data_IF_208622078114
#
_entry.id   IF_208622078114
#
_cell.length_a   1.000
_cell.length_b   1.000
_cell.length_c   1.000
_cell.angle_alpha   90.00
_cell.angle_beta   90.00
_cell.angle_gamma   90.00
#
_symmetry.space_group_name_H-M   'P 1'
#
loop_
_entity.id
_entity.type
_entity.pdbx_description
1 polymer ?
#
# COMPACT_ATOMS: atom_id res chain seq x y z
N UNK A 1 39.80 9.55 8.03
CA UNK A 1 38.86 8.42 8.29
C UNK A 1 37.75 8.50 8.35
N UNK A 2 36.73 7.92 7.11
CA UNK A 2 35.30 8.67 7.12
C UNK A 2 34.40 8.96 8.71
N UNK A 3 34.45 10.02 8.89
CA UNK A 3 32.97 10.08 10.22
C UNK A 3 32.15 9.18 10.79
N UNK A 4 32.08 8.26 11.51
CA UNK A 4 30.95 7.08 11.62
C UNK A 4 29.91 7.43 11.56
N UNK A 5 29.24 8.12 10.75
CA UNK A 5 27.48 8.57 10.54
C UNK A 5 27.01 8.24 11.96
N UNK A 6 26.44 8.97 12.67
CA UNK A 6 25.75 8.74 14.13
C UNK A 6 24.23 8.09 13.47
N UNK A 7 24.25 6.95 14.07
CA UNK A 7 23.11 5.89 13.93
C UNK A 7 21.75 7.21 14.37
N UNK A 8 20.96 7.54 14.27
CA UNK A 8 20.02 7.87 14.63
C UNK A 8 19.15 7.49 15.72
N UNK A 9 18.57 8.42 16.61
CA UNK A 9 18.00 7.53 18.26
C UNK A 9 16.84 6.76 17.71
N UNK A 10 17.09 5.69 18.29
CA UNK A 10 15.52 4.57 18.76
C UNK A 10 14.52 5.47 19.44
N UNK A 11 13.42 5.23 18.86
CA UNK A 11 12.09 5.33 19.19
C UNK A 11 11.36 4.21 19.61
N UNK A 12 11.07 4.38 21.11
CA UNK A 12 10.97 3.34 21.95
C UNK A 12 9.57 3.09 22.20
N UNK A 13 8.93 3.85 21.62
CA UNK A 13 6.94 3.10 21.71
C UNK A 13 7.43 2.50 20.51
N UNK A 14 7.71 2.69 18.91
CA UNK A 14 8.02 2.11 18.30
C UNK A 14 8.60 0.39 18.01
N UNK A 15 10.05 0.66 18.91
CA UNK A 15 10.30 -0.69 18.93
C UNK A 15 9.37 -1.19 19.74
N UNK A 16 8.56 -1.31 21.08
CA UNK A 16 7.88 -2.21 21.47
C UNK A 16 6.57 -2.25 20.88
N UNK A 17 6.51 -1.57 19.59
CA UNK A 17 5.25 -2.15 18.79
C UNK A 17 5.63 -3.12 17.99
N UNK A 18 6.53 -2.83 17.18
CA UNK A 18 7.42 -3.52 15.56
C UNK A 18 8.11 -4.62 16.50
N UNK A 19 8.63 -4.73 17.54
CA UNK A 19 9.56 -5.90 17.75
C UNK A 19 9.14 -6.02 19.01
N UNK A 20 8.51 -6.18 20.34
CA UNK A 20 7.58 -6.55 21.31
C UNK A 20 6.53 -6.99 21.07
N UNK A 21 5.63 -6.69 20.10
CA UNK A 21 4.74 -7.26 19.88
C UNK A 21 4.64 -8.30 19.45
N UNK A 22 5.70 -8.34 17.96
CA UNK A 22 5.85 -10.00 17.47
C UNK A 22 6.24 -11.02 17.86
N UNK A 23 7.52 -10.71 19.15
CA UNK A 23 7.71 -11.78 19.98
C UNK A 23 7.20 -11.83 20.87
N UNK A 24 5.88 -11.20 21.48
CA UNK A 24 4.70 -11.17 22.43
C UNK A 24 4.01 -12.67 21.87
N UNK A 25 3.44 -12.09 20.74
CA UNK A 25 2.58 -12.64 19.94
C UNK A 25 2.88 -14.05 19.18
N UNK A 26 4.50 -14.56 18.80
CA UNK A 26 5.30 -15.25 19.00
C UNK A 26 5.25 -16.74 20.27
N UNK A 27 5.33 -16.28 21.19
CA UNK A 27 5.12 -17.12 22.29
C UNK A 27 3.97 -16.62 23.17
N UNK A 28 3.36 -15.84 23.28
CA UNK A 28 2.03 -16.19 23.87
C UNK A 28 0.75 -16.67 23.20
N UNK A 29 1.12 -16.56 21.44
CA UNK A 29 -0.13 -17.52 20.79
C UNK A 29 0.05 -18.66 20.78
N UNK A 30 1.10 -19.36 20.86
CA UNK A 30 1.55 -20.92 20.55
C UNK A 30 1.14 -21.41 21.58
N UNK A 31 1.53 -20.76 23.33
CA UNK A 31 1.30 -21.00 24.08
C UNK A 31 0.06 -21.01 24.98
N UNK A 32 -0.73 -19.91 24.53
CA UNK A 32 -1.99 -20.22 24.65
C UNK A 32 -3.18 -21.49 23.90
N UNK A 33 -2.62 -21.50 22.95
CA UNK A 33 -3.37 -22.32 21.60
C UNK A 33 -2.67 -23.70 22.19
N UNK A 34 -1.50 -24.29 22.90
CA UNK A 34 -1.38 -25.32 23.43
C UNK A 34 -2.17 -25.46 24.30
N UNK A 35 -2.57 -25.12 25.72
CA UNK A 35 -2.75 -24.71 27.17
C UNK A 35 -4.29 -24.91 26.74
N UNK A 36 -4.93 -23.81 26.31
CA UNK A 36 -6.48 -23.59 25.98
C UNK A 36 -7.10 -24.19 24.57
N UNK A 37 -6.74 -23.49 23.56
CA UNK A 37 -6.92 -24.13 22.73
C UNK A 37 -7.37 -22.60 21.93
N UNK A 38 -7.93 -22.24 20.44
CA UNK A 38 -8.73 -21.32 20.08
C UNK A 38 -10.34 -21.63 19.65
N UNK A 39 -11.02 -21.13 19.80
CA UNK A 39 -12.26 -21.58 19.08
C UNK A 39 -12.30 -21.20 17.43
N UNK A 40 -13.43 -22.02 16.92
CA UNK A 40 -13.57 -21.45 15.21
C UNK A 40 -13.77 -20.49 15.09
N UNK A 41 -14.79 -19.23 16.22
CA UNK A 41 -15.21 -17.99 16.26
C UNK A 41 -14.29 -17.33 16.25
N UNK A 42 -13.04 -17.29 17.60
CA UNK A 42 -12.18 -16.17 17.73
C UNK A 42 -11.01 -16.35 16.26
N UNK A 43 -10.99 -17.56 15.58
CA UNK A 43 -10.34 -17.27 14.02
C UNK A 43 -10.99 -16.51 13.12
N UNK A 44 -12.32 -16.88 12.98
CA UNK A 44 -12.88 -15.96 11.97
C UNK A 44 -12.62 -14.56 12.00
N UNK A 45 -13.41 -14.22 13.57
CA UNK A 45 -13.18 -12.95 13.90
C UNK A 45 -11.94 -12.16 13.89
N UNK A 46 -10.24 -13.32 14.26
CA UNK A 46 -9.49 -12.83 13.39
C UNK A 46 -9.12 -12.37 11.98
N UNK A 47 -9.74 -12.89 11.25
CA UNK A 47 -9.86 -12.98 9.85
C UNK A 47 -10.38 -11.74 10.04
N UNK A 48 -11.88 -11.23 10.05
CA UNK A 48 -12.53 -10.44 9.70
C UNK A 48 -12.33 -9.05 10.39
N UNK A 49 -11.67 -8.99 11.20
CA UNK A 49 -10.52 -7.80 11.81
C UNK A 49 -9.20 -7.84 10.77
N UNK A 50 -8.34 -8.45 10.29
CA UNK A 50 -7.65 -8.33 9.61
C UNK A 50 -7.91 -7.65 8.55
N UNK A 51 -9.12 -8.09 7.36
CA UNK A 51 -9.54 -7.57 6.45
C UNK A 51 -10.22 -6.65 6.43
N UNK A 52 -10.99 -6.08 7.80
CA UNK A 52 -11.45 -4.94 8.08
C UNK A 52 -10.23 -3.60 8.03
N UNK A 53 -9.43 -3.99 8.84
CA UNK A 53 -8.53 -3.12 8.79
C UNK A 53 -7.54 -3.12 7.73
N UNK A 54 -7.21 -4.03 6.59
CA UNK A 54 -6.11 -4.19 5.77
C UNK A 54 -7.06 -3.71 4.66
N UNK A 55 -8.25 -3.53 4.17
CA UNK A 55 -9.33 -3.05 2.80
C UNK A 55 -9.43 -1.71 3.82
N UNK A 56 -9.08 -1.07 5.11
CA UNK A 56 -9.50 0.26 5.77
C UNK A 56 -7.88 1.34 5.21
N UNK A 57 -7.33 0.63 5.28
CA UNK A 57 -6.01 0.56 4.49
C UNK A 57 -5.94 1.07 3.32
N UNK A 58 -5.60 -0.42 2.67
CA UNK A 58 -5.99 0.10 0.94
C UNK A 58 -6.75 0.74 0.12
N UNK A 59 -7.96 0.48 0.79
CA UNK A 59 -8.95 1.75 0.03
C UNK A 59 -9.37 3.19 0.63
N UNK A 60 -9.07 3.25 1.79
CA UNK A 60 -9.76 4.36 2.52
C UNK A 60 -8.08 5.00 2.39
N UNK A 61 -6.92 4.74 3.38
CA UNK A 61 -5.46 5.67 3.59
C UNK A 61 -5.04 6.22 1.99
N UNK A 62 -5.21 4.63 1.61
CA UNK A 62 -4.32 4.47 0.49
C UNK A 62 -4.86 5.02 -1.08
N UNK A 63 -5.99 4.70 -1.40
CA UNK A 63 -6.42 4.84 -2.35
C UNK A 63 -7.77 6.26 -2.79
N UNK A 64 -8.59 6.30 -1.55
CA UNK A 64 -8.98 7.54 -1.12
C UNK A 64 -8.55 8.69 -0.82
N UNK A 65 -7.47 8.87 0.54
CA UNK A 65 -7.04 9.88 0.98
C UNK A 65 -5.47 9.97 0.19
N UNK A 66 -5.41 9.42 -0.15
CA UNK A 66 -3.58 9.56 -0.63
C UNK A 66 -3.32 9.66 -2.26
N UNK A 67 -4.33 8.83 -2.71
CA UNK A 67 -4.47 9.23 -3.71
C UNK A 67 -5.84 9.45 -4.84
N UNK A 68 -6.51 9.95 -3.93
CA UNK A 68 -7.93 10.44 -4.82
C UNK A 68 -8.35 9.79 -5.72
N UNK A 69 -8.27 8.26 -5.77
CA UNK A 69 -8.52 7.70 -6.61
C UNK A 69 -10.25 7.33 -7.22
N UNK A 70 -10.97 8.45 -6.17
CA UNK A 70 -12.12 8.10 -5.87
C UNK A 70 -13.17 8.74 -4.91
N UNK A 71 -14.32 9.17 -4.82
CA UNK A 71 -14.92 9.88 -3.73
C UNK A 71 -15.34 9.18 -2.80
N UNK A 72 -15.96 9.12 -1.72
CA UNK A 72 -16.91 8.54 -0.76
C UNK A 72 -17.58 9.26 0.08
N UNK A 73 -18.79 8.12 0.24
CA UNK A 73 -19.97 9.07 0.99
C UNK A 73 -19.26 8.90 2.81
N UNK A 74 -19.84 10.12 3.46
CA UNK A 74 -19.09 10.37 4.69
C UNK A 74 -18.94 9.06 5.57
N UNK A 75 -20.24 8.17 5.32
CA UNK A 75 -20.32 6.72 6.57
C UNK A 75 -19.27 6.14 6.30
N UNK A 76 -19.07 5.69 4.53
CA UNK A 76 -17.27 4.75 4.23
C UNK A 76 -16.56 5.77 4.54
N UNK A 77 -16.09 6.63 4.50
CA UNK A 77 -15.30 7.61 4.73
C UNK A 77 -15.15 7.60 6.95
N UNK A 78 -15.98 7.58 7.58
CA UNK A 78 -16.05 7.27 8.85
C UNK A 78 -15.88 5.77 9.03
N UNK A 79 -16.02 5.07 8.65
CA UNK A 79 -15.82 3.15 8.54
C UNK A 79 -14.50 3.05 8.37
N UNK A 80 -13.63 3.99 7.28
CA UNK A 80 -12.10 3.75 6.94
C UNK A 80 -11.50 4.35 7.73
N UNK A 81 -12.10 5.36 8.81
CA UNK A 81 -11.13 6.36 9.31
C UNK A 81 -11.30 5.38 11.33
N UNK A 82 -11.90 4.67 10.91
CA UNK A 82 -12.29 3.81 12.56
C UNK A 82 -11.14 2.68 12.26
N UNK A 83 -11.50 1.79 11.35
CA UNK A 83 -10.61 0.73 11.11
C UNK A 83 -9.67 0.48 10.92
N UNK A 84 -9.27 1.97 9.93
CA UNK A 84 -7.86 2.16 9.53
C UNK A 84 -7.00 2.42 10.39
N UNK A 85 -7.69 3.34 11.48
CA UNK A 85 -7.36 3.32 13.19
C UNK A 85 -6.74 1.81 13.98
N UNK A 86 -7.36 1.26 13.68
CA UNK A 86 -7.23 -0.09 14.04
C UNK A 86 -5.74 -1.27 13.47
N UNK A 87 -5.41 -0.56 12.47
CA UNK A 87 -4.40 -1.32 11.79
C UNK A 87 -2.97 -0.58 12.59
N UNK A 88 -3.01 0.51 13.61
CA UNK A 88 -1.72 0.93 14.13
C UNK A 88 -0.69 1.93 13.45
N UNK A 89 -0.95 2.20 12.13
CA UNK A 89 -0.31 2.34 11.04
C UNK A 89 -0.12 4.36 11.07
N UNK A 90 -0.20 4.92 12.06
CA UNK A 90 -0.46 6.22 12.05
C UNK A 90 -1.73 6.58 12.22
N UNK A 91 -2.05 7.98 12.01
CA UNK A 91 -3.05 8.69 11.41
C UNK A 91 -2.96 8.69 9.72
N UNK A 92 -4.30 8.90 9.96
CA UNK A 92 -4.48 9.03 7.85
C UNK A 92 -3.75 10.55 8.01
N UNK A 93 -4.02 11.43 8.19
CA UNK A 93 -2.96 12.89 8.16
C UNK A 93 -1.29 12.42 7.85
N UNK A 94 -0.92 11.60 8.59
CA UNK A 94 0.41 11.20 8.75
C UNK A 94 0.86 10.45 7.64
N UNK A 95 0.36 9.08 7.94
CA UNK A 95 0.22 8.22 6.34
C UNK A 95 -0.14 8.63 4.96
N UNK A 96 -0.98 9.24 4.66
CA UNK A 96 -0.98 9.79 3.29
C UNK A 96 -0.04 10.82 2.85
N UNK A 97 0.56 12.10 4.15
CA UNK A 97 1.39 12.36 3.66
C UNK A 97 2.85 11.39 3.62
N UNK A 98 3.07 11.17 4.29
CA UNK A 98 4.48 9.75 3.78
C UNK A 98 4.09 9.36 2.56
N UNK A 99 3.03 8.66 2.32
CA UNK A 99 2.69 8.01 1.28
C UNK A 99 2.69 8.90 -0.12
N UNK A 100 2.26 10.18 -0.18
CA UNK A 100 2.46 11.29 -1.14
C UNK A 100 3.87 11.32 -0.99
N UNK A 101 4.50 11.50 -0.10
CA UNK A 101 6.26 11.95 0.04
C UNK A 101 6.76 10.95 -1.11
N UNK A 102 6.72 9.65 -0.59
CA UNK A 102 7.48 7.86 -1.29
C UNK A 102 7.24 7.96 -2.73
N UNK A 103 5.60 8.28 -3.04
CA UNK A 103 5.63 8.88 -4.97
C UNK A 103 5.96 9.80 -5.55
N UNK A 104 6.55 10.72 -4.73
CA UNK A 104 7.19 11.70 -5.41
C UNK A 104 8.59 11.99 -5.07
N UNK A 105 9.40 10.77 -4.35
CA UNK A 105 10.74 10.72 -4.24
C UNK A 105 11.11 8.83 -4.32
N UNK A 106 10.46 8.29 -5.13
CA UNK A 106 10.24 6.82 -4.85
C UNK A 106 11.99 6.34 -4.31
N UNK A 107 12.65 5.48 -3.99
CA UNK A 107 14.02 5.20 -4.20
C UNK A 107 14.97 6.61 -3.91
N UNK A 108 14.83 7.28 -3.52
CA UNK A 108 15.34 8.57 -2.95
C UNK A 108 15.56 8.24 -1.23
N UNK A 109 17.04 7.84 -1.12
CA UNK A 109 17.38 7.40 0.32
C UNK A 109 17.62 8.55 1.50
N UNK A 110 17.45 10.05 0.42
CA UNK A 110 16.97 10.88 1.76
C UNK A 110 15.49 11.49 1.79
N UNK A 111 14.96 11.41 1.23
CA UNK A 111 13.71 12.05 1.17
C UNK A 111 12.76 11.09 1.01
N UNK A 112 12.62 9.83 0.66
CA UNK A 112 12.07 8.85 0.58
C UNK A 112 11.39 8.22 1.90
N UNK A 113 10.55 8.49 2.90
CA UNK A 113 10.34 8.09 4.13
C UNK A 113 11.31 6.18 4.14
N UNK A 114 11.01 5.81 3.44
CA UNK A 114 10.93 4.21 3.55
C UNK A 114 11.66 3.74 2.16
N UNK A 115 12.69 4.48 1.45
CA UNK A 115 13.58 4.09 0.54
C UNK A 115 13.70 2.51 0.41
N UNK A 116 13.66 1.85 -0.82
CA UNK A 116 13.55 0.59 -1.29
C UNK A 116 15.34 0.35 -1.20
N UNK A 117 15.96 1.33 -1.55
CA UNK A 117 17.18 1.69 -2.55
C UNK A 117 18.41 1.74 -0.74
N UNK A 118 17.88 2.31 0.09
CA UNK A 118 18.21 1.37 1.70
C UNK A 118 18.04 0.13 1.89
N UNK A 119 17.58 -0.56 1.16
CA UNK A 119 17.76 -2.11 1.48
C UNK A 119 16.54 -2.63 2.08
N UNK A 120 15.99 -4.00 2.16
CA UNK A 120 15.18 -4.82 2.47
C UNK A 120 14.72 -4.27 4.06
N UNK A 121 15.67 -4.56 4.74
CA UNK A 121 15.14 -4.39 5.91
C UNK A 121 14.78 -3.17 6.40
N UNK A 122 15.52 -1.97 5.96
CA UNK A 122 15.15 -0.69 5.84
C UNK A 122 13.63 -0.22 5.57
N UNK A 123 13.45 -0.66 4.12
CA UNK A 123 11.83 -0.03 3.64
C UNK A 123 11.18 -1.31 4.50
N UNK A 124 11.19 -2.47 5.07
CA UNK A 124 10.14 -3.33 5.64
C UNK A 124 10.03 -2.75 6.92
N UNK A 125 11.27 -2.41 7.55
CA UNK A 125 10.59 -1.97 9.38
C UNK A 125 11.60 -0.93 9.76
N UNK A 126 12.90 -1.16 9.32
CA UNK A 126 14.15 -0.21 9.97
C UNK A 126 14.16 1.25 10.08
N UNK A 127 12.92 1.85 8.81
CA UNK A 127 12.76 3.20 9.00
C UNK A 127 11.50 3.48 10.20
N UNK A 128 10.83 2.52 10.94
CA UNK A 128 10.08 3.21 11.87
C UNK A 128 10.94 3.01 13.05
N UNK A 129 11.99 2.41 13.31
CA UNK A 129 12.31 2.18 14.21
C UNK A 129 13.26 3.61 15.44
N UNK A 130 13.76 4.28 14.58
CA UNK A 130 14.83 5.43 13.98
C UNK A 130 14.08 6.39 14.10
N UNK A 131 14.47 7.40 14.73
CA UNK A 131 14.31 9.11 13.99
C UNK A 131 14.87 9.64 12.77
N UNK A 132 14.63 9.00 11.79
CA UNK A 132 15.32 9.38 10.45
C UNK A 132 14.85 10.68 10.26
N UNK A 133 15.99 11.53 9.54
CA UNK A 133 14.63 13.37 9.49
C UNK A 133 14.15 12.94 7.95
N UNK A 134 14.12 11.84 6.91
CA UNK A 134 13.15 11.43 5.82
C UNK A 134 11.68 10.82 6.38
N UNK A 135 11.48 10.47 7.89
CA UNK A 135 10.22 10.10 8.45
C UNK A 135 9.99 11.84 9.67
N UNK A 136 10.26 12.83 9.72
CA UNK A 136 9.64 14.08 10.03
C UNK A 136 8.16 14.52 9.20
N UNK A 137 7.68 14.49 10.27
CA UNK A 137 6.46 15.18 9.49
C UNK A 137 6.33 16.59 8.95
N UNK A 138 6.06 16.23 7.74
CA UNK A 138 5.96 17.78 6.95
C UNK A 138 4.07 17.13 5.97
N UNK A 139 3.20 18.00 6.32
CA UNK A 139 2.14 18.03 5.90
C UNK A 139 1.61 19.20 4.06
N UNK A 140 2.62 20.04 3.48
CA UNK A 140 3.02 20.80 3.06
C UNK A 140 2.45 20.25 1.79
N UNK A 141 2.25 19.14 1.69
CA UNK A 141 1.90 17.57 0.51
C UNK A 141 0.43 17.70 0.81
N UNK A 142 0.13 17.47 2.35
CA UNK A 142 -1.45 17.31 2.24
C UNK A 142 -2.93 18.39 2.90
N UNK A 143 -2.19 19.65 2.37
CA UNK A 143 -3.24 20.26 3.01
C UNK A 143 -4.80 20.32 2.65
N UNK A 144 -5.35 19.61 1.95
CA UNK A 144 -7.02 18.75 1.28
C UNK A 144 -6.97 18.24 2.31
N UNK A 145 -6.24 17.92 2.99
CA UNK A 145 -6.42 16.68 4.27
C UNK A 145 -6.11 17.40 5.63
N UNK A 146 -5.24 18.24 6.01
CA UNK A 146 -5.90 19.17 7.48
C UNK A 146 -7.11 20.01 7.13
N UNK A 147 -7.74 20.39 5.64
CA UNK A 147 -9.39 20.87 5.37
C UNK A 147 -10.43 19.76 5.50
N UNK A 148 -10.07 18.55 6.40
CA UNK A 148 -11.14 17.04 5.89
C UNK A 148 -11.46 16.74 7.37
N UNK A 149 -12.71 17.68 7.87
CA UNK A 149 -13.23 17.07 9.22
C UNK A 149 -12.59 15.78 9.83
N UNK A 150 -12.73 14.63 8.97
CA UNK A 150 -13.07 13.29 9.57
C UNK A 150 -11.49 12.76 9.79
N UNK A 151 -10.61 13.76 8.88
CA UNK A 151 -9.33 13.00 8.86
C UNK A 151 -8.58 14.11 9.96
N UNK A 152 -9.34 15.08 10.50
CA UNK A 152 -8.60 15.87 11.37
C UNK A 152 -9.34 15.26 12.73
N UNK A 153 -9.91 15.30 12.40
CA UNK A 153 -10.91 14.52 13.79
C UNK A 153 -10.08 13.31 14.35
N UNK A 154 -10.19 11.98 13.37
CA UNK A 154 -9.16 10.67 13.80
C UNK A 154 -7.48 11.13 13.89
N UNK A 155 -7.31 12.37 12.93
CA UNK A 155 -5.92 12.23 13.38
C UNK A 155 -5.87 13.01 15.26
N UNK A 156 -6.54 14.26 15.73
CA UNK A 156 -6.61 14.44 16.95
C UNK A 156 -6.99 13.17 17.68
N UNK A 157 -7.79 12.78 17.73
CA UNK A 157 -8.30 10.96 18.83
C UNK A 157 -7.51 10.17 18.03
N UNK A 158 -6.35 10.01 17.56
CA UNK A 158 -6.09 8.84 16.85
C UNK A 158 -5.73 7.74 17.97
N UNK A 159 -4.96 8.13 19.01
CA UNK A 159 -4.86 7.12 20.10
C UNK A 159 -5.67 6.41 20.84
N UNK A 160 -6.86 7.31 21.26
CA UNK A 160 -7.82 6.66 21.74
C UNK A 160 -8.96 5.81 20.99
N UNK A 161 -8.76 6.07 19.84
CA UNK A 161 -9.66 5.32 18.51
C UNK A 161 -8.23 3.79 18.44
N UNK A 162 -7.14 4.22 17.96
CA UNK A 162 -6.36 3.02 18.13
C UNK A 162 -6.65 2.01 19.16
N UNK A 163 -6.80 2.50 20.47
CA UNK A 163 -6.42 1.97 21.45
C UNK A 163 -7.39 0.74 21.68
N UNK A 164 -9.20 2.03 21.50
CA UNK A 164 -10.26 1.29 21.77
C UNK A 164 -10.41 0.24 20.35
N UNK A 165 -10.38 0.47 19.25
CA UNK A 165 -10.44 -0.68 18.07
C UNK A 165 -9.22 -1.78 18.32
N UNK A 166 -8.00 -1.97 19.14
CA UNK A 166 -7.08 -3.35 19.26
C UNK A 166 -7.11 -3.99 20.40
N UNK A 167 -7.47 -2.78 21.68
CA UNK A 167 -8.12 -3.44 23.09
C UNK A 167 -9.72 -3.30 23.18
N UNK A 168 -10.27 -2.07 23.12
CA UNK A 168 -11.68 -2.51 23.24
C UNK A 168 -12.67 -3.15 22.50
N UNK A 169 -12.25 -3.17 21.65
CA UNK A 169 -13.47 -4.00 20.67
C UNK A 169 -12.91 -5.49 20.68
N UNK A 170 -11.59 -6.07 20.79
CA UNK A 170 -11.58 -7.48 21.44
C UNK A 170 -11.56 -7.66 22.72
N UNK A 171 -11.48 -6.83 23.54
CA UNK A 171 -12.10 -7.27 25.00
C UNK A 171 -13.63 -8.01 25.06
N UNK A 172 -14.53 -6.79 24.14
CA UNK A 172 -15.70 -6.38 24.05
C UNK A 172 -16.18 -8.00 23.44
N UNK A 173 -15.65 -8.53 22.70
CA UNK A 173 -15.68 -9.63 21.57
C UNK A 173 -14.81 -10.93 22.38
N UNK A 174 -14.43 -10.83 23.26
CA UNK A 174 -13.68 -12.35 24.87
C UNK A 174 -15.06 -11.98 25.04
N UNK A 175 -15.74 -11.10 25.92
CA UNK A 175 -16.46 -11.31 26.79
C UNK A 175 -17.71 -11.58 26.24
N UNK A 176 -18.09 -11.63 25.11
CA UNK A 176 -18.91 -12.04 24.14
C UNK A 176 -19.29 -13.68 24.07
N UNK A 177 -17.51 -13.92 23.97
CA UNK A 177 -17.49 -15.55 23.39
C UNK A 177 -16.45 -15.90 24.19
N UNK A 178 -16.93 -15.86 25.74
CA UNK A 178 -16.33 -16.28 27.38
C UNK A 178 -14.82 -16.72 27.28
N UNK A 179 -14.13 -16.31 26.28
CA UNK A 179 -12.46 -15.96 26.41
C UNK A 179 -11.80 -14.74 25.67
N UNK A 180 -11.61 -14.03 27.07
CA UNK A 180 -11.04 -12.82 26.66
C UNK A 180 -9.63 -12.78 27.04
N UNK A 181 -8.92 -13.85 27.10
CA UNK A 181 -7.04 -13.64 27.10
C UNK A 181 -6.93 -14.23 25.70
N UNK A 182 -7.75 -15.31 25.22
CA UNK A 182 -7.47 -15.67 24.12
C UNK A 182 -8.11 -14.87 23.02
N UNK A 183 -9.13 -14.21 23.32
CA UNK A 183 -9.55 -13.34 22.06
C UNK A 183 -8.73 -11.91 21.86
N UNK A 184 -8.39 -11.66 22.87
CA UNK A 184 -6.99 -10.49 22.91
C UNK A 184 -5.76 -10.58 22.28
N UNK A 185 -5.32 -12.49 22.22
CA UNK A 185 -3.90 -12.69 22.19
C UNK A 185 -4.61 -12.78 20.35
N UNK A 186 -5.42 -13.78 20.25
CA UNK A 186 -5.98 -14.05 18.32
C UNK A 186 -6.12 -12.81 17.51
N UNK A 187 -7.16 -12.28 18.41
CA UNK A 187 -7.99 -11.01 17.26
C UNK A 187 -7.09 -9.44 17.56
N UNK A 188 -6.96 -9.40 19.19
CA UNK A 188 -5.90 -8.50 19.05
C UNK A 188 -4.68 -8.31 18.72
N UNK A 189 -3.52 -9.10 19.40
CA UNK A 189 -2.57 -9.11 18.84
C UNK A 189 -1.71 -9.95 17.93
N UNK A 190 -1.92 -10.75 17.45
CA UNK A 190 -1.62 -11.92 16.58
C UNK A 190 -2.15 -10.78 15.10
N UNK A 191 -3.45 -10.82 15.25
CA UNK A 191 -3.95 -9.49 13.94
C UNK A 191 -3.27 -8.72 13.94
N UNK A 192 -3.08 -8.21 14.82
CA UNK A 192 -2.11 -7.12 14.26
C UNK A 192 -0.73 -6.95 14.09
N UNK A 193 0.13 -7.83 14.31
CA UNK A 193 1.34 -8.59 13.76
C UNK A 193 0.96 -8.70 12.37
N UNK A 194 0.18 -9.70 12.31
CA UNK A 194 -0.09 -9.66 10.68
C UNK A 194 -0.07 -8.74 9.80
N UNK A 195 -1.59 -8.02 10.21
CA UNK A 195 -1.70 -6.60 9.39
C UNK A 195 -0.55 -6.32 9.52
N UNK A 196 0.36 -5.55 10.43
CA UNK A 196 1.74 -4.86 10.34
C UNK A 196 2.65 -5.75 8.82
N UNK A 197 2.96 -6.50 9.12
CA UNK A 197 3.89 -7.59 7.98
C UNK A 197 3.25 -7.58 6.81
N UNK A 198 2.22 -7.57 6.59
CA UNK A 198 1.34 -7.57 5.40
C UNK A 198 1.75 -6.51 4.57
N UNK A 199 1.20 -5.08 5.36
CA UNK A 199 1.39 -3.96 5.28
C UNK A 199 2.73 -3.91 4.57
N UNK A 200 3.79 -3.79 5.52
CA UNK A 200 5.24 -3.71 5.35
C UNK A 200 6.10 -4.21 4.32
N UNK A 201 5.38 -5.26 3.97
CA UNK A 201 5.53 -6.13 2.65
C UNK A 201 5.06 -5.53 1.22
N UNK A 202 4.67 -4.54 0.82
CA UNK A 202 4.07 -3.01 0.19
C UNK A 202 5.51 -2.29 0.05
N UNK A 203 6.15 -1.74 0.82
CA UNK A 203 7.17 -0.98 1.02
C UNK A 203 8.28 -1.97 1.10
N UNK A 204 8.22 -2.67 1.11
CA UNK A 204 10.12 -4.40 1.04
C UNK A 204 9.55 -5.31 -0.34
N UNK A 205 8.99 -6.23 -0.08
CA UNK A 205 8.96 -7.11 -0.74
C UNK A 205 8.55 -6.79 -2.36
N UNK A 206 7.65 -6.13 -2.32
CA UNK A 206 6.96 -5.29 -3.64
C UNK A 206 7.52 -4.32 -4.43
N UNK A 207 8.87 -3.99 -4.39
CA UNK A 207 10.43 -3.21 -4.17
C UNK A 207 11.56 -4.38 -5.02
N UNK A 208 11.66 -5.72 -4.29
CA UNK A 208 12.47 -6.49 -4.80
C UNK A 208 12.35 -7.87 -5.21
N UNK A 209 11.04 -8.03 -5.43
CA UNK A 209 10.69 -9.17 -5.51
C UNK A 209 9.30 -9.22 -7.02
N UNK A 210 9.33 -9.54 -7.72
CA UNK A 210 8.16 -9.45 -9.28
C UNK A 210 8.66 -8.57 -10.51
N UNK A 211 7.82 -8.52 -11.47
CA UNK A 211 8.35 -7.85 -12.62
C UNK A 211 7.79 -6.67 -12.78
N UNK A 212 8.41 -5.85 -13.63
CA UNK A 212 8.31 -4.40 -13.99
C UNK A 212 8.11 -3.94 -14.95
N UNK A 213 6.77 -4.49 -15.45
CA UNK A 213 5.88 -4.20 -17.23
C UNK A 213 5.46 -2.75 -17.54
N UNK A 214 5.29 -2.10 -17.14
CA UNK A 214 4.94 -0.67 -17.20
C UNK A 214 6.03 0.44 -17.22
N UNK A 215 7.21 0.14 -16.16
CA UNK A 215 8.27 1.22 -15.93
C UNK A 215 9.63 0.75 -15.49
N UNK A 216 10.56 0.81 -15.45
CA UNK A 216 12.30 0.33 -14.74
C UNK A 216 12.71 1.71 -14.04
N UNK A 217 12.01 3.07 -14.32
CA UNK A 217 12.73 4.11 -13.46
C UNK A 217 12.54 3.80 -11.99
N UNK A 218 11.84 3.17 -11.17
CA UNK A 218 11.89 2.66 -10.13
C UNK A 218 11.13 1.21 -9.62
N UNK A 219 12.37 0.99 -8.42
CA UNK A 219 12.23 -0.64 -8.38
C UNK A 219 11.27 -1.22 -7.96
N UNK A 220 9.68 -0.86 -7.96
CA UNK A 220 8.41 -1.03 -7.74
C UNK A 220 8.30 -2.27 -8.68
N UNK A 221 7.07 -3.35 -7.97
CA UNK A 221 7.70 -4.32 -9.15
C UNK A 221 5.82 -4.80 -8.68
N UNK A 222 5.64 -5.47 -10.01
CA UNK A 222 3.89 -6.32 -9.79
C UNK A 222 4.38 -8.36 -9.87
N UNK A 223 3.29 -8.48 -8.28
CA UNK A 223 3.94 -9.63 -7.70
C UNK A 223 2.14 -9.95 -7.54
N UNK A 224 2.14 -11.18 -8.17
CA UNK A 224 0.33 -11.81 -7.98
C UNK A 224 0.07 -12.53 -7.11
N UNK A 225 1.42 -13.10 -5.88
CA UNK A 225 1.40 -13.54 -4.71
C UNK A 225 1.17 -12.94 -3.53
N UNK A 226 2.00 -11.77 -4.01
CA UNK A 226 2.05 -10.50 -2.82
C UNK A 226 0.82 -9.63 -3.16
N UNK A 227 -0.12 -9.51 -4.38
CA UNK A 227 -1.13 -8.99 -3.98
C UNK A 227 -2.19 -10.20 -3.56
N UNK A 228 -2.17 -10.70 -3.62
CA UNK A 228 -3.00 -12.03 -3.03
C UNK A 228 -3.38 -11.31 -1.07
N UNK A 229 -1.68 -11.59 -0.78
CA UNK A 229 -1.39 -11.03 0.71
C UNK A 229 -1.56 -9.88 1.28
N UNK A 230 -1.48 -8.77 -0.03
CA UNK A 230 -1.78 -7.29 0.27
C UNK A 230 -3.05 -6.96 0.08
N UNK A 231 -3.75 -7.47 -0.26
CA UNK A 231 -5.35 -6.73 -0.47
C UNK A 231 -5.17 -6.30 -1.64
N UNK A 232 -4.42 -6.65 -2.99
CA UNK A 232 -4.36 -6.12 -4.21
C UNK A 232 -3.11 -5.14 -4.58
N UNK A 233 -2.61 -4.83 -3.31
CA UNK A 233 -1.59 -4.04 -3.70
C UNK A 233 0.16 -4.71 -3.97
N UNK A 234 0.20 -5.96 -4.65
CA UNK A 234 1.17 -6.42 -4.86
C UNK A 234 1.31 -5.82 -6.35
N UNK A 235 0.24 -5.70 -7.55
CA UNK A 235 0.63 -4.69 -8.76
C UNK A 235 1.20 -3.42 -8.13
N UNK A 236 2.72 -3.69 -7.82
CA UNK A 236 2.64 -1.96 -7.93
C UNK A 236 3.74 -1.20 -8.42
N UNK A 237 4.33 -2.33 -9.33
CA UNK A 237 4.53 -0.97 -10.81
C UNK A 237 3.65 -0.57 -11.36
N UNK A 238 2.94 -0.96 -11.44
CA UNK A 238 1.44 -0.41 -12.62
C UNK A 238 0.62 0.31 -11.37
N UNK A 239 0.72 0.49 -10.15
CA UNK A 239 0.36 1.81 -9.19
C UNK A 239 1.37 2.51 -8.99
N UNK A 240 2.25 2.23 -9.07
CA UNK A 240 3.51 3.85 -9.25
C UNK A 240 3.63 4.46 -10.47
N UNK A 241 3.43 4.03 -11.82
CA UNK A 241 2.84 5.14 -12.33
C UNK A 241 1.61 5.02 -12.87
N UNK A 242 0.10 4.41 -12.44
CA UNK A 242 -1.15 4.78 -12.79
C UNK A 242 -1.67 5.37 -11.19
N UNK A 243 -1.01 5.94 -9.99
CA UNK A 243 -1.41 5.90 -8.98
C UNK A 243 -2.54 6.65 -8.67
N UNK A 244 -3.40 7.41 -9.09
CA UNK A 244 -4.67 7.29 -9.20
C UNK A 244 -6.12 6.62 -9.85
N UNK A 245 -5.81 5.58 -10.28
CA UNK A 245 -6.54 4.41 -10.39
C UNK A 245 -6.83 3.50 -9.37
N UNK A 246 -8.31 3.97 -9.35
CA UNK A 246 -9.09 3.25 -8.45
C UNK A 246 -8.73 1.50 -7.98
N UNK A 247 -7.80 0.84 -9.42
CA UNK A 247 -7.61 -0.47 -9.62
C UNK A 247 -6.28 -0.86 -9.33
N UNK A 248 -5.74 -1.31 -8.66
CA UNK A 248 -4.16 -2.14 -8.70
C UNK A 248 -3.95 -2.83 -9.28
N UNK A 249 -5.24 -4.59 -9.51
CA UNK A 249 -5.47 -5.48 -10.44
C UNK A 249 -6.17 -5.01 -11.34
N UNK A 250 -5.67 -4.65 -12.51
CA UNK A 250 -6.57 -4.07 -13.87
C UNK A 250 -7.14 -5.54 -14.43
N UNK A 251 -6.82 -6.44 -14.70
CA UNK A 251 -7.54 -7.56 -15.32
C UNK A 251 -8.93 -8.44 -14.45
N UNK A 252 -9.62 -8.57 -14.67
CA UNK A 252 -10.66 -9.29 -14.07
C UNK A 252 -10.41 -10.55 -13.16
N UNK A 253 -9.55 -11.19 -13.72
CA UNK A 253 -8.81 -12.57 -12.66
C UNK A 253 -7.79 -11.74 -11.64
N UNK A 254 -7.19 -10.61 -11.46
CA UNK A 254 -6.19 -10.60 -10.88
C UNK A 254 -7.05 -10.00 -9.57
N UNK A 255 -6.18 -10.76 -8.32
CA UNK A 255 -6.91 -10.48 -7.12
C UNK A 255 -6.77 -8.83 -6.70
N UNK A 256 -8.05 -8.36 -6.31
CA UNK A 256 -7.54 -7.11 -5.98
C UNK A 256 -8.89 -7.38 -4.88
N UNK A 257 -8.71 -7.54 -3.81
CA UNK A 257 -10.40 -6.86 -2.97
C UNK A 257 -10.41 -6.24 -2.72
N UNK A 258 -9.79 -4.99 -2.56
CA UNK A 258 -10.07 -3.48 -2.46
C UNK A 258 -10.44 -2.97 -3.71
N UNK A 259 -10.33 -3.14 -5.00
CA UNK A 259 -11.20 -2.88 -5.85
C UNK A 259 -12.42 -3.53 -6.34
N UNK A 260 -12.80 -4.67 -5.18
CA UNK A 260 -14.11 -5.37 -5.95
C UNK A 260 -14.53 -4.64 -4.86
N UNK A 261 -14.17 -4.55 -3.34
CA UNK A 261 -14.72 -3.66 -2.59
C UNK A 261 -15.83 -1.88 -2.62
N UNK A 262 -14.37 -1.18 -3.48
CA UNK A 262 -14.67 0.26 -3.73
C UNK A 262 -16.32 -0.34 -4.95
N UNK A 263 -15.93 -1.25 -6.06
CA UNK A 263 -17.23 -0.93 -7.03
C UNK A 263 -18.45 -1.79 -6.01
N UNK A 264 -18.30 -2.59 -5.25
CA UNK A 264 -19.05 -2.63 -4.04
C UNK A 264 -20.05 -1.43 -4.00
N UNK A 265 -19.12 -0.58 -3.25
CA UNK A 265 -19.19 0.49 -2.65
C UNK A 265 -19.76 1.32 -3.66
N UNK A 266 -19.30 1.79 -4.60
CA UNK A 266 -20.38 2.20 -5.66
C UNK A 266 -21.21 1.70 -6.66
N UNK A 267 -21.32 0.55 -6.15
CA UNK A 267 -23.30 0.43 -6.95
C UNK A 267 -24.05 0.52 -5.65
N UNK A 268 -23.81 0.37 -4.42
CA UNK A 268 -24.72 0.68 -3.02
C UNK A 268 -24.19 2.18 -3.04
N UNK A 269 -24.32 2.74 -3.81
CA UNK A 269 -23.89 4.58 -3.90
C UNK A 269 -23.05 5.24 -2.35
N UNK A 270 -22.01 4.65 -2.27
CA UNK A 270 -21.33 5.15 -0.99
C UNK A 270 -19.84 5.24 -1.17
N UNK A 271 -19.61 5.20 -3.08
CA UNK A 271 -18.55 5.51 -3.87
C UNK A 271 -18.95 6.30 -5.25
N UNK A 272 -18.29 7.22 -5.63
CA UNK A 272 -18.19 7.85 -6.64
C UNK A 272 -17.18 8.21 -7.45
N UNK A 273 -17.18 8.76 -8.75
CA UNK A 273 -15.96 9.18 -9.56
C UNK A 273 -14.80 8.02 -9.42
N UNK A 274 -15.13 7.02 -9.69
CA UNK A 274 -13.62 6.10 -9.73
C UNK A 274 -12.84 5.84 -11.02
N UNK A 275 -11.86 7.02 -10.82
CA UNK A 275 -10.79 7.23 -11.67
C UNK A 275 -10.15 5.82 -12.20
N UNK A 276 -10.32 5.74 -13.57
CA UNK A 276 -9.94 4.67 -14.20
C UNK A 276 -8.82 5.25 -15.50
N UNK A 277 -7.16 4.63 -15.59
CA UNK A 277 -6.64 5.18 -16.65
C UNK A 277 -7.15 4.85 -17.49
N UNK A 278 -7.13 5.09 -18.94
CA UNK A 278 -7.43 4.99 -20.38
C UNK A 278 -6.50 3.59 -20.95
N UNK A 279 -7.28 2.77 -21.32
CA UNK A 279 -6.49 1.45 -21.83
C UNK A 279 -5.34 1.64 -22.83
N UNK A 280 -5.59 2.63 -23.29
CA UNK A 280 -4.35 3.55 -24.21
C UNK A 280 -3.08 3.86 -23.43
N UNK A 281 -3.40 4.30 -22.88
CA UNK A 281 -2.14 4.80 -21.71
C UNK A 281 -1.04 3.61 -21.06
N UNK A 282 -2.12 2.62 -20.63
CA UNK A 282 -1.27 1.58 -20.05
C UNK A 282 -0.47 0.74 -20.92
N UNK A 283 -1.58 0.72 -22.09
CA UNK A 283 -0.40 -0.67 -23.66
C UNK A 283 0.77 0.52 -23.94
N UNK A 284 0.61 1.68 -23.95
CA UNK A 284 2.08 2.37 -23.61
C UNK A 284 2.42 2.35 -22.86
N UNK A 285 2.49 2.68 -22.03
CA UNK A 285 3.34 1.84 -20.80
C UNK A 285 4.32 0.68 -20.68
N UNK A 286 3.37 -0.20 -21.52
CA UNK A 286 4.05 -1.63 -21.44
C UNK A 286 5.00 -1.54 -22.62
N UNK A 287 4.16 -0.94 -23.60
CA UNK A 287 5.09 -1.52 -25.00
C UNK A 287 6.52 -0.19 -24.33
N UNK A 288 6.42 1.09 -24.68
CA UNK A 288 7.43 1.87 -24.12
C UNK A 288 8.76 1.25 -23.26
N UNK A 289 8.29 0.50 -22.06
CA UNK A 289 9.26 -0.39 -21.15
C UNK A 289 9.93 -1.69 -21.95
N UNK A 290 8.87 -2.39 -23.20
CA UNK A 290 9.32 -3.72 -23.98
C UNK A 290 10.40 -2.61 -25.35
N UNK A 291 10.28 -2.01 -25.56
CA UNK A 291 10.97 -1.07 -26.73
C UNK A 291 12.39 -1.22 -26.34
N UNK A 292 11.97 -0.47 -24.74
CA UNK A 292 13.57 0.39 -24.05
C UNK A 292 14.48 -1.16 -23.59
N UNK A 293 13.78 -2.17 -23.31
CA UNK A 293 14.51 -3.89 -22.95
C UNK A 293 15.34 -3.88 -24.41
N UNK A 294 14.49 -4.09 -25.06
CA UNK A 294 15.09 -4.62 -26.91
C UNK A 294 15.95 -3.49 -27.55
N UNK A 295 16.29 -2.20 -26.46
CA UNK A 295 17.26 -1.34 -27.54
C UNK A 295 18.27 -1.78 -26.39
N UNK A 296 18.54 -1.59 -24.99
CA UNK A 296 19.21 -2.33 -24.43
C UNK A 296 19.78 -3.69 -24.77
N UNK A 297 18.87 -4.75 -25.16
CA UNK A 297 19.39 -5.67 -25.07
C UNK A 297 20.61 -6.15 -26.95
N UNK A 298 19.90 -5.42 -27.29
CA UNK A 298 20.38 -4.98 -28.70
C UNK A 298 22.18 -4.31 -29.15
N UNK A 299 21.85 -2.89 -28.16
CA UNK A 299 23.26 -2.64 -27.60
C UNK A 299 24.43 -3.29 -27.24
N UNK A 300 23.72 -3.87 -26.03
CA UNK A 300 24.62 -4.67 -25.30
C UNK A 300 25.21 -6.47 -25.83
N UNK A 301 24.43 -6.62 -27.49
CA UNK A 301 25.35 -8.06 -28.11
C UNK A 301 25.92 -7.53 -29.40
N UNK A 302 26.28 -6.35 -29.55
CA UNK A 302 27.25 -5.24 -30.71
C UNK A 302 26.87 -6.00 -31.51
N UNK A 303 25.52 -5.53 -32.51
CA UNK A 303 25.81 -5.59 -34.24
C UNK A 303 25.08 -5.93 -34.97
N UNK A 304 23.81 -5.91 -34.89
CA UNK A 304 22.71 -5.94 -35.78
C UNK A 304 21.92 -4.27 -36.36
N UNK A 305 22.80 -3.66 -36.97
CA UNK A 305 22.12 -2.56 -36.98
C UNK A 305 20.94 -3.00 -38.06
N UNK A 306 20.77 -3.53 -39.09
CA UNK A 306 19.11 -3.90 -39.30
C UNK A 306 18.23 -4.21 -38.10
N UNK A 307 18.44 -5.07 -37.25
CA UNK A 307 17.38 -4.78 -36.41
C UNK A 307 17.12 -4.20 -35.62
N UNK A 308 17.92 -3.31 -35.50
CA UNK A 308 18.51 -1.82 -34.77
C UNK A 308 17.15 -0.95 -35.15
N UNK A 309 17.42 -0.67 -36.77
CA UNK A 309 16.89 0.15 -37.76
C UNK A 309 15.28 -0.30 -37.72
N UNK A 310 14.93 -1.76 -37.67
CA UNK A 310 13.43 -2.29 -37.73
C UNK A 310 12.83 -2.04 -36.25
N UNK A 311 13.96 -2.47 -35.12
CA UNK A 311 13.44 -1.84 -34.13
C UNK A 311 12.73 -0.44 -33.90
N UNK A 312 13.70 0.51 -34.35
CA UNK A 312 13.38 1.89 -33.93
C UNK A 312 11.80 2.31 -35.13
N UNK A 313 11.74 1.51 -36.40
CA UNK A 313 10.47 1.72 -37.36
C UNK A 313 9.38 1.63 -37.26
N UNK A 314 9.61 0.40 -36.37
CA UNK A 314 8.22 -0.57 -35.38
C UNK A 314 7.89 0.55 -34.05
N UNK A 315 8.75 0.77 -33.55
CA UNK A 315 8.28 2.09 -32.52
C UNK A 315 7.91 3.33 -32.69
N UNK A 316 9.07 4.08 -33.94
CA UNK A 316 7.63 4.98 -34.37
C UNK A 316 6.47 4.85 -35.06
N UNK A 317 6.32 3.57 -35.68
CA UNK A 317 4.75 3.10 -36.08
C UNK A 317 3.66 3.16 -35.31
N UNK A 318 4.52 2.84 -33.85
CA UNK A 318 3.66 2.44 -32.49
C UNK A 318 2.97 4.19 -31.84
N UNK A 319 4.59 4.67 -32.09
CA UNK A 319 4.13 5.71 -31.49
C UNK A 319 2.91 7.15 -32.09
N UNK A 320 2.91 6.94 -33.43
CA UNK A 320 1.86 7.38 -34.80
C UNK A 320 0.61 6.82 -33.97
N UNK A 321 0.80 5.35 -34.27
CA UNK A 321 -0.86 4.63 -34.09
C UNK A 321 -1.31 5.31 -32.35
N UNK A 322 -0.57 5.67 -31.53
CA UNK A 322 -0.89 6.07 -30.54
C UNK A 322 -1.39 7.07 -30.10
N UNK A 323 -0.86 8.15 -31.32
CA UNK A 323 -1.59 9.71 -31.38
C UNK A 323 -2.63 9.44 -32.26
N UNK A 324 -2.88 8.94 -32.85
CA UNK A 324 -4.14 8.60 -33.57
C UNK A 324 -4.88 8.23 -32.70
N UNK A 325 -4.76 7.48 -31.98
CA UNK A 325 -5.80 6.65 -31.21
C UNK A 325 -6.27 7.70 -30.58
N UNK A 326 -5.48 8.47 -29.37
CA UNK A 326 -5.41 9.33 -29.15
C UNK A 326 -6.61 10.95 -29.16
N UNK A 327 -5.94 11.28 -30.78
CA UNK A 327 -7.04 11.84 -31.23
C UNK A 327 -8.20 11.92 -31.85
N UNK A 328 -8.80 10.42 -31.77
CA UNK A 328 -9.81 9.71 -32.17
C UNK A 328 -10.75 9.75 -30.83
N UNK A 329 -10.09 10.03 -29.69
CA UNK A 329 -10.65 9.17 -28.26
C UNK A 329 -11.14 11.35 -28.00
N UNK A 330 -10.55 12.27 -28.08
CA UNK A 330 -10.82 13.61 -27.91
C UNK A 330 -11.82 13.79 -28.67
N UNK A 331 -12.02 13.74 -30.05
CA UNK A 331 -13.39 14.01 -30.75
C UNK A 331 -14.46 13.14 -30.26
N UNK A 332 -14.46 12.50 -29.62
CA UNK A 332 -15.30 11.99 -29.06
C UNK A 332 -16.13 12.04 -27.59
N UNK A 333 -15.32 13.13 -26.84
CA UNK A 333 -15.76 14.29 -25.90
C UNK A 333 -15.94 14.98 -26.13
N UNK A 334 -15.87 15.82 -27.54
CA UNK A 334 -16.55 17.48 -27.94
C UNK A 334 -17.51 16.63 -28.23
#
# INVERSE_FOLDING_TARGET
MPEKAVKPALIPVNTVIFVGFPLLALILVPLWGFYQGFSAAQWVWALVFLYLNGLSITGGYHRLWAHKAYEAHPALRWFFALWGAGALQNSILIWASDHRRHHRHVDDNEQDPYSAGRGLWFSHMGWMLRDYPSGENDFSNARDLERDPIVMWQHRHYVAVTTFMNLGLPLLLGLALGDVIGTLLLVGLLRLVVNHHVTFFINSLAHFWGSRPYTESNSARDNGFLAFLTYGEGYHNYHHIFQNDYRNGIRWWQWDPTKWMIRLCATLGLASNLVKVPDFRIQRALLDTQFARARRELEAKAGDETLRELLEREYQLFTESVNQWRALQSERYE
#
